data_IF_716657555764
#
_entry.id   IF_716657555764
#
_cell.length_a   1.000
_cell.length_b   1.000
_cell.length_c   1.000
_cell.angle_alpha   90.00
_cell.angle_beta   90.00
_cell.angle_gamma   90.00
#
_symmetry.space_group_name_H-M   'P 1'
#
loop_
_entity.id
_entity.type
_entity.pdbx_description
1 polymer ?
#
# COMPACT_ATOMS: atom_id res chain seq x y z
N UNK A 1 15.16 12.25 -7.42
CA UNK A 1 15.49 11.63 -5.68
C UNK A 1 15.34 10.56 -6.07
N UNK A 2 16.31 9.43 -5.71
CA UNK A 2 16.30 8.00 -5.83
C UNK A 2 15.26 7.26 -4.92
N UNK A 3 15.25 6.36 -6.01
CA UNK A 3 13.82 5.34 -5.29
C UNK A 3 13.98 4.71 -3.99
N UNK A 4 13.79 4.83 -2.96
CA UNK A 4 14.02 3.97 -1.72
C UNK A 4 12.98 3.20 -1.12
N UNK A 5 13.10 1.77 -1.18
CA UNK A 5 12.69 0.63 -0.96
C UNK A 5 12.81 0.30 0.65
N UNK A 6 11.77 -0.31 1.54
CA UNK A 6 11.41 -0.79 2.95
C UNK A 6 10.58 -1.40 2.80
N UNK A 7 10.94 -2.67 3.72
CA UNK A 7 9.59 -3.41 4.12
C UNK A 7 8.70 -3.01 4.53
N UNK A 8 7.22 -3.99 3.87
CA UNK A 8 6.21 -3.90 4.67
C UNK A 8 6.08 -4.09 5.66
N UNK A 9 5.75 -3.03 6.78
CA UNK A 9 5.43 -3.84 8.32
C UNK A 9 4.22 -5.01 8.28
N UNK A 10 4.51 -5.86 9.16
CA UNK A 10 3.81 -7.10 9.24
C UNK A 10 3.41 -8.30 8.29
N UNK A 11 4.80 -8.16 7.64
CA UNK A 11 4.92 -9.17 6.41
C UNK A 11 6.12 -10.01 6.52
N UNK A 12 6.62 -10.04 7.68
CA UNK A 12 7.87 -11.20 7.67
C UNK A 12 9.21 -10.76 6.55
N UNK A 13 9.05 -9.64 6.15
CA UNK A 13 10.20 -9.26 4.93
C UNK A 13 10.03 -9.61 3.62
N UNK A 14 8.68 -10.26 3.70
CA UNK A 14 8.06 -10.82 2.15
C UNK A 14 8.26 -9.51 1.21
N UNK A 15 8.09 -8.46 1.63
CA UNK A 15 7.11 -7.14 0.83
C UNK A 15 7.48 -6.43 1.67
N UNK A 16 8.49 -5.73 -0.12
CA UNK A 16 8.88 -3.48 0.35
C UNK A 16 7.65 -3.15 -0.40
N UNK A 17 7.98 -1.95 -0.28
CA UNK A 17 7.44 -0.74 -0.39
C UNK A 17 8.45 0.39 -0.67
N UNK A 18 8.31 1.32 -1.51
CA UNK A 18 9.20 2.52 -2.57
C UNK A 18 8.34 3.43 -1.71
N UNK A 19 9.36 4.76 -1.74
CA UNK A 19 9.13 6.25 -1.77
C UNK A 19 7.91 6.41 -2.91
N UNK A 20 8.57 5.83 -3.93
CA UNK A 20 7.51 6.26 -5.31
C UNK A 20 5.79 5.50 -5.11
N UNK A 21 5.51 5.05 -4.09
CA UNK A 21 4.99 3.89 -4.09
C UNK A 21 4.40 2.63 -4.70
N UNK A 22 5.47 2.09 -5.00
CA UNK A 22 5.52 0.51 -5.88
C UNK A 22 5.62 -0.18 -4.75
N UNK A 23 5.38 -1.65 -5.08
CA UNK A 23 5.29 -2.71 -4.15
C UNK A 23 5.85 -3.87 -5.06
N UNK A 24 6.51 -4.48 -3.95
CA UNK A 24 7.30 -5.55 -4.42
C UNK A 24 7.83 -6.49 -3.68
N UNK A 25 7.27 -8.04 -3.91
CA UNK A 25 7.97 -9.03 -3.35
C UNK A 25 9.33 -9.39 -3.27
N UNK A 26 9.66 -10.21 -2.47
CA UNK A 26 11.36 -10.46 -2.48
C UNK A 26 11.04 -11.89 -2.49
N UNK A 27 12.75 -12.09 -3.32
CA UNK A 27 12.95 -12.95 -3.62
C UNK A 27 12.96 -14.53 -2.25
N UNK A 28 12.44 -15.46 -2.41
CA UNK A 28 12.34 -16.40 -1.48
C UNK A 28 12.41 -17.86 -1.51
N UNK A 29 12.86 -18.27 -0.26
CA UNK A 29 13.38 -19.95 -0.65
C UNK A 29 11.74 -20.80 -0.14
N UNK A 30 11.24 -21.48 -0.48
CA UNK A 30 10.12 -22.16 0.33
C UNK A 30 10.84 -23.55 0.26
N UNK A 31 10.93 -24.56 1.83
CA UNK A 31 10.98 -25.51 1.66
C UNK A 31 9.25 -25.93 1.75
N UNK A 32 9.34 -27.32 0.70
CA UNK A 32 8.28 -28.29 0.29
C UNK A 32 8.34 -29.81 0.89
N UNK A 33 7.32 -30.19 1.25
CA UNK A 33 7.54 -31.77 1.67
C UNK A 33 7.09 -32.20 0.04
N UNK A 34 7.76 -33.19 -0.35
CA UNK A 34 7.51 -33.57 -1.69
C UNK A 34 6.17 -35.17 -1.42
N UNK A 35 5.52 -35.77 -1.84
CA UNK A 35 4.77 -36.55 -1.75
C UNK A 35 5.62 -37.74 -1.42
N UNK A 36 7.19 -38.36 -1.78
CA UNK A 36 7.74 -38.88 -1.85
C UNK A 36 8.37 -38.72 -0.02
N UNK A 37 8.35 -37.89 0.61
CA UNK A 37 8.57 -37.66 1.72
C UNK A 37 9.89 -36.75 2.03
N UNK A 38 10.48 -36.60 0.49
CA UNK A 38 11.67 -35.94 0.70
C UNK A 38 11.50 -34.24 0.87
N UNK A 39 12.74 -33.66 1.12
CA UNK A 39 12.31 -32.19 1.41
C UNK A 39 12.60 -31.29 0.46
N UNK A 40 12.25 -30.44 0.02
CA UNK A 40 12.80 -30.32 -1.79
C UNK A 40 12.60 -28.31 -1.35
N UNK A 41 13.56 -27.80 -2.10
CA UNK A 41 13.73 -26.45 -1.79
C UNK A 41 13.15 -25.82 -2.88
N UNK A 42 12.01 -24.47 -2.98
CA UNK A 42 11.62 -24.13 -4.61
C UNK A 42 12.15 -22.90 -4.17
N UNK A 43 12.54 -21.98 -5.00
CA UNK A 43 12.69 -20.35 -5.12
C UNK A 43 11.91 -19.58 -5.97
N UNK A 44 12.03 -18.56 -4.95
CA UNK A 44 10.30 -17.81 -5.81
C UNK A 44 11.55 -16.03 -6.04
N UNK A 45 11.42 -15.90 -7.30
CA UNK A 45 11.77 -14.73 -7.35
C UNK A 45 10.96 -13.68 -7.01
N UNK A 46 11.45 -12.20 -7.05
CA UNK A 46 10.87 -11.47 -6.33
C UNK A 46 9.99 -10.58 -7.46
N UNK A 47 9.37 -10.08 -7.90
CA UNK A 47 8.78 -8.88 -9.09
C UNK A 47 7.67 -7.96 -7.87
N UNK A 48 7.70 -6.62 -9.31
CA UNK A 48 7.08 -5.41 -8.74
C UNK A 48 5.49 -6.29 -9.20
N UNK A 49 4.69 -5.83 -7.71
CA UNK A 49 3.28 -5.79 -8.07
C UNK A 49 2.10 -5.16 -8.78
N UNK A 50 1.26 -5.68 -9.71
CA UNK A 50 0.04 -4.41 -10.16
C UNK A 50 -0.63 -4.37 -9.01
N UNK A 51 -0.71 -2.73 -9.21
CA UNK A 51 -1.43 -2.24 -8.25
C UNK A 51 -3.23 -2.56 -9.13
N UNK A 52 -4.52 -2.57 -7.86
CA UNK A 52 -5.56 -2.52 -8.55
C UNK A 52 -6.84 -1.46 -8.06
N UNK A 53 -7.21 -1.14 -8.84
CA UNK A 53 -8.09 0.41 -8.42
C UNK A 53 -9.06 -0.35 -8.06
N UNK A 54 -9.17 0.24 -6.56
CA UNK A 54 -10.91 -0.06 -5.91
C UNK A 54 -11.94 0.91 -6.07
N UNK A 55 -11.82 1.62 -6.20
CA UNK A 55 -12.66 3.13 -6.38
C UNK A 55 -13.08 4.01 -7.33
N UNK A 56 -13.85 4.88 -7.74
CA UNK A 56 -13.91 5.84 -8.61
C UNK A 56 -12.66 6.70 -8.41
N UNK A 57 -12.16 7.12 -7.06
CA UNK A 57 -11.10 7.97 -6.86
C UNK A 57 -9.80 7.72 -7.51
N UNK A 58 -9.72 6.61 -7.38
CA UNK A 58 -8.24 6.26 -7.77
C UNK A 58 -7.84 5.77 -6.79
N UNK A 59 -8.30 4.91 -5.54
CA UNK A 59 -7.67 4.43 -4.43
C UNK A 59 -6.59 3.38 -4.41
N UNK A 60 -5.55 3.04 -4.45
CA UNK A 60 -4.96 1.64 -5.45
C UNK A 60 -4.55 0.63 -4.21
N UNK A 61 -5.27 -0.16 -4.31
CA UNK A 61 -4.50 -2.03 -3.22
C UNK A 61 -3.65 -2.49 -4.13
N UNK A 62 -3.06 -3.12 -3.28
CA UNK A 62 -2.28 -4.38 -3.63
C UNK A 62 -2.73 -6.07 -2.98
N UNK A 63 -2.40 -6.77 -3.75
CA UNK A 63 -3.15 -8.35 -2.94
C UNK A 63 -1.25 -9.17 -2.28
N UNK A 64 -1.79 -8.65 -0.95
CA UNK A 64 -0.66 -9.73 -0.31
C UNK A 64 -1.10 -11.22 0.16
N UNK A 65 0.09 -11.99 0.24
CA UNK A 65 -0.16 -13.17 1.08
C UNK A 65 0.99 -13.68 1.68
N UNK A 66 0.32 -13.97 3.46
CA UNK A 66 1.03 -13.74 4.48
C UNK A 66 0.78 -15.28 5.24
N UNK A 67 1.23 -16.56 5.16
CA UNK A 67 0.93 -17.99 6.05
C UNK A 67 -0.42 -18.21 5.36
N UNK A 68 -0.56 -18.51 3.53
CA UNK A 68 -1.87 -19.01 2.62
C UNK A 68 -2.70 -17.77 2.62
N UNK A 69 -2.98 -16.77 3.48
CA UNK A 69 -4.25 -15.79 3.02
C UNK A 69 -3.68 -14.79 2.49
N UNK A 70 -4.74 -14.14 1.67
CA UNK A 70 -4.23 -13.14 0.72
C UNK A 70 -5.12 -12.05 0.98
N UNK A 71 -4.35 -10.80 1.31
CA UNK A 71 -5.00 -9.86 2.15
C UNK A 71 -4.95 -8.68 0.78
N UNK A 72 -5.92 -7.73 1.04
CA UNK A 72 -5.99 -6.17 -0.27
C UNK A 72 -5.24 -4.96 0.95
N UNK A 73 -4.34 -4.52 0.61
CA UNK A 73 -3.38 -3.91 1.20
C UNK A 73 -3.92 -2.01 0.59
N UNK A 74 -4.03 -1.41 1.48
CA UNK A 74 -3.90 0.23 0.44
C UNK A 74 -2.58 0.56 0.54
N UNK A 75 -1.39 0.77 -1.09
CA UNK A 75 -0.96 1.60 -0.88
C UNK A 75 -0.43 2.80 -0.42
N UNK A 76 -1.47 3.63 -0.28
CA UNK A 76 -0.61 4.98 0.31
C UNK A 76 -0.72 4.47 2.19
N UNK A 77 -1.82 3.58 2.36
CA UNK A 77 -0.82 3.03 4.14
C UNK A 77 0.37 2.75 4.11
N UNK A 78 0.63 1.86 3.16
CA UNK A 78 1.55 0.93 3.22
C UNK A 78 3.12 1.74 3.27
N UNK A 79 3.01 2.78 2.54
CA UNK A 79 3.92 3.53 1.87
C UNK A 79 4.38 4.33 3.22
N UNK A 80 3.14 5.39 4.16
CA UNK A 80 3.06 5.94 5.55
C UNK A 80 3.63 4.52 6.34
N UNK A 81 3.33 3.72 6.58
CA UNK A 81 3.46 2.71 7.62
C UNK A 81 5.05 2.12 7.26
N UNK A 82 5.34 2.41 6.45
CA UNK A 82 7.07 2.04 6.07
C UNK A 82 7.99 2.69 6.83
N UNK A 83 7.38 4.08 6.13
CA UNK A 83 8.50 5.70 5.94
C UNK A 83 8.35 7.01 7.26
N UNK A 84 7.05 6.45 7.76
CA UNK A 84 6.76 7.23 8.32
C UNK A 84 6.12 7.09 9.97
N UNK A 85 5.65 5.53 9.83
CA UNK A 85 5.53 4.95 11.13
C UNK A 85 3.89 4.58 11.13
N UNK A 86 3.33 4.52 12.25
CA UNK A 86 1.65 3.77 12.94
C UNK A 86 0.88 5.65 12.87
N UNK A 87 -0.30 5.50 12.46
CA UNK A 87 -0.45 7.00 12.81
C UNK A 87 -1.19 7.16 14.05
N UNK A 88 -1.53 8.94 14.31
CA UNK A 88 -1.82 8.87 15.95
C UNK A 88 -3.42 8.29 15.73
N UNK A 89 -3.98 8.84 16.96
CA UNK A 89 -5.43 8.08 17.20
C UNK A 89 -6.06 9.05 16.13
N UNK A 90 -7.46 8.52 15.21
CA UNK A 90 -8.29 9.33 14.43
C UNK A 90 -7.69 9.79 13.05
N UNK A 91 -6.29 9.43 12.86
CA UNK A 91 -5.66 9.96 11.55
C UNK A 91 -5.67 8.86 10.49
N UNK A 92 -5.91 9.07 9.79
CA UNK A 92 -5.64 8.60 8.39
C UNK A 92 -5.00 8.57 7.18
N UNK A 93 -4.42 8.17 6.12
CA UNK A 93 -3.68 8.47 5.13
C UNK A 93 -4.53 9.22 3.78
N UNK A 94 -3.70 10.53 3.79
CA UNK A 94 -4.15 11.46 2.58
C UNK A 94 -3.33 11.94 1.86
N UNK A 95 -3.87 11.82 0.87
CA UNK A 95 -3.00 12.24 -0.38
C UNK A 95 -3.22 14.03 -0.26
N UNK A 96 -1.82 14.75 -0.79
CA UNK A 96 -1.63 16.60 -0.43
C UNK A 96 -2.31 16.82 -1.78
N UNK A 97 -2.19 16.18 -2.74
CA UNK A 97 -2.77 16.84 -4.12
C UNK A 97 -4.11 16.43 -4.23
N UNK A 98 -5.06 15.42 -3.41
CA UNK A 98 -5.90 15.21 -3.82
C UNK A 98 -6.08 13.76 -4.95
N UNK A 99 -5.29 13.66 -5.04
CA UNK A 99 -5.14 12.39 -6.36
C UNK A 99 -4.87 10.69 -5.97
N UNK A 100 -5.72 10.49 -5.48
CA UNK A 100 -5.56 9.03 -4.57
C UNK A 100 -4.99 8.14 -5.47
N UNK A 101 -4.51 8.22 -6.30
CA UNK A 101 -3.64 7.17 -7.42
C UNK A 101 -1.66 7.86 -7.37
N UNK A 102 -1.91 8.88 -6.72
CA UNK A 102 -0.54 9.45 -6.61
C UNK A 102 0.17 9.13 -5.32
N UNK A 103 0.93 8.06 -5.12
CA UNK A 103 1.07 7.11 -3.68
C UNK A 103 2.69 7.45 -3.64
N UNK A 104 3.10 8.86 -4.01
CA UNK A 104 4.69 8.64 -4.16
C UNK A 104 4.27 9.69 -2.08
N UNK A 105 5.73 8.99 -1.68
CA UNK A 105 5.54 9.40 -0.35
C UNK A 105 5.66 10.72 0.35
N UNK A 106 5.89 11.46 -0.64
CA UNK A 106 6.21 13.08 -0.82
C UNK A 106 5.06 13.76 -0.73
N UNK A 107 3.73 12.71 -1.55
CA UNK A 107 2.55 13.45 -1.26
C UNK A 107 1.61 13.21 -0.33
N UNK A 108 1.90 11.70 0.91
CA UNK A 108 1.16 11.52 1.60
C UNK A 108 1.09 12.06 2.96
N UNK A 109 0.31 12.04 3.99
CA UNK A 109 0.54 12.40 5.59
C UNK A 109 -0.26 11.23 6.33
N UNK A 110 -0.68 11.58 7.40
CA UNK A 110 -1.27 11.06 8.75
C UNK A 110 -2.19 12.17 8.76
N UNK A 111 -3.13 11.85 8.82
CA UNK A 111 -3.77 13.58 9.34
C UNK A 111 -5.55 12.70 9.84
N UNK A 112 -6.33 13.76 10.04
CA UNK A 112 -7.82 13.20 10.48
C UNK A 112 -8.69 13.46 9.33
N UNK A 113 -10.01 12.56 10.00
CA UNK A 113 -10.72 12.64 8.95
C UNK A 113 -10.68 13.70 8.14
N UNK A 114 -11.32 15.21 9.04
CA UNK A 114 -12.10 15.96 8.86
C UNK A 114 -10.70 17.05 8.19
N UNK A 115 -9.61 16.88 8.32
CA UNK A 115 -8.22 17.42 7.49
C UNK A 115 -8.44 16.90 6.42
N UNK A 116 -8.79 15.63 6.19
CA UNK A 116 -8.68 15.21 4.48
C UNK A 116 -10.17 15.37 4.02
N UNK A 117 -10.99 15.29 4.38
CA UNK A 117 -12.58 15.99 3.52
C UNK A 117 -12.02 17.26 3.52
N UNK A 118 -11.59 18.48 4.19
CA UNK A 118 -11.23 19.43 3.72
C UNK A 118 -10.35 19.85 2.26
N UNK A 119 -9.12 18.68 2.48
CA UNK A 119 -8.68 18.47 1.17
C UNK A 119 -8.88 18.14 0.46
N UNK A 120 -10.23 17.32 0.41
CA UNK A 120 -10.76 16.59 -0.82
C UNK A 120 -11.88 18.20 -1.39
N UNK A 121 -12.81 18.81 -0.55
CA UNK A 121 -13.22 19.83 -1.12
C UNK A 121 -12.17 20.86 -2.14
N UNK A 122 -11.51 21.28 -0.94
CA UNK A 122 -10.44 22.10 -1.82
C UNK A 122 -9.72 21.74 -3.54
N UNK A 123 -9.51 20.52 -3.43
CA UNK A 123 -8.97 19.72 -4.34
C UNK A 123 -10.10 19.57 -5.68
N UNK A 124 -11.31 19.98 -4.97
CA UNK A 124 -12.75 19.13 -6.13
C UNK A 124 -12.53 17.82 -6.52
N UNK A 125 -11.37 16.99 -5.35
CA UNK A 125 -12.30 15.71 -5.62
C UNK A 125 -13.29 15.28 -4.91
N UNK A 126 -13.93 15.73 -3.80
CA UNK A 126 -15.23 15.16 -3.46
C UNK A 126 -16.03 15.27 -3.95
N UNK A 127 -16.83 14.22 -4.02
CA UNK A 127 -18.11 13.68 -4.74
C UNK A 127 -18.98 14.21 -3.95
N UNK A 128 -19.51 14.92 -4.89
CA UNK A 128 -21.36 15.68 -4.81
C UNK A 128 -22.12 15.27 -4.91
N UNK A 129 -21.61 14.58 -5.19
CA UNK A 129 -22.62 14.11 -5.81
C UNK A 129 -23.04 14.09 -5.90
N UNK A 130 -22.48 14.89 -5.94
CA UNK A 130 -22.37 14.90 -5.92
C UNK A 130 -21.78 15.35 -5.94
N UNK A 131 -22.23 15.98 -5.41
CA UNK A 131 -21.78 16.47 -5.44
C UNK A 131 -21.67 16.06 -4.50
N UNK A 132 -21.73 16.66 -4.37
CA UNK A 132 -21.45 16.90 -3.81
C UNK A 132 -21.60 17.36 -3.08
N UNK A 133 -21.78 17.21 -2.57
CA UNK A 133 -21.77 17.30 -1.72
C UNK A 133 -21.60 17.59 -1.29
N UNK A 134 -21.41 17.76 -0.98
CA UNK A 134 -20.23 17.84 0.32
C UNK A 134 -20.79 16.64 0.64
#
# INVERSE_FOLDING_TARGET
>A
MAEIWKSVPGYGGHYEVSSLGRVRSIDRIVVKRHRSGKLIQQKYAGRLLKPCKTDELGHMVVHLGIDGKKMNVSVHRMVLLAFVGEPGDGQEACHNNGNASDNRLENLRWDTHEANNGDRINHGTYALGEDHAM
#
